data_IF_665714965171
#
_entry.id   IF_665714965171
#
_cell.length_a   1.000
_cell.length_b   1.000
_cell.length_c   1.000
_cell.angle_alpha   90.00
_cell.angle_beta   90.00
_cell.angle_gamma   90.00
#
_symmetry.space_group_name_H-M   'P 1'
#
loop_
_entity.id
_entity.type
_entity.pdbx_description
1 polymer ?
#
# COMPACT_ATOMS: atom_id res chain seq x y z
N UNK A 1 28.09 -20.96 -30.46
CA UNK A 1 26.99 -20.88 -30.10
C UNK A 1 26.54 -20.96 -28.67
N UNK A 2 26.45 -20.21 -27.96
CA UNK A 2 26.19 -20.11 -26.49
C UNK A 2 24.73 -19.31 -26.78
N UNK A 3 23.98 -20.38 -26.48
CA UNK A 3 22.36 -20.09 -25.90
C UNK A 3 22.49 -19.11 -24.48
N UNK A 4 21.57 -17.68 -24.77
CA UNK A 4 21.01 -17.11 -23.90
C UNK A 4 20.23 -17.52 -23.21
N UNK A 5 20.87 -18.02 -22.09
CA UNK A 5 19.82 -18.38 -20.74
C UNK A 5 19.01 -17.74 -20.76
N UNK A 6 17.68 -16.85 -21.55
CA UNK A 6 16.89 -16.11 -21.09
C UNK A 6 16.23 -16.88 -19.29
N UNK A 7 16.64 -16.49 -18.50
CA UNK A 7 15.57 -16.87 -17.04
C UNK A 7 15.34 -15.76 -16.63
N UNK A 8 14.15 -15.22 -17.51
CA UNK A 8 12.99 -14.23 -17.62
C UNK A 8 11.88 -15.19 -16.25
N UNK A 9 12.89 -15.33 -14.86
CA UNK A 9 11.79 -15.32 -14.11
C UNK A 9 10.49 -14.83 -13.97
N UNK A 10 9.10 -14.87 -14.22
CA UNK A 10 7.76 -14.67 -14.56
C UNK A 10 7.53 -14.18 -13.24
N UNK A 11 8.11 -13.05 -12.52
CA UNK A 11 7.47 -12.17 -11.50
C UNK A 11 6.13 -12.01 -11.82
N UNK A 12 5.15 -12.90 -11.10
CA UNK A 12 3.31 -12.63 -11.30
C UNK A 12 3.75 -11.09 -10.51
N UNK A 13 3.30 -10.19 -11.88
CA UNK A 13 2.65 -8.92 -11.73
C UNK A 13 1.60 -8.83 -11.14
N UNK A 14 2.01 -8.72 -9.94
CA UNK A 14 0.21 -8.06 -9.18
C UNK A 14 -0.20 -6.87 -9.85
N UNK A 15 -1.53 -7.44 -9.70
CA UNK A 15 -2.69 -6.03 -10.18
C UNK A 15 -2.71 -5.28 -9.02
N UNK A 16 -2.36 -3.36 -9.51
CA UNK A 16 -2.00 -2.76 -8.24
C UNK A 16 -3.77 -2.50 -8.10
N UNK A 17 -4.13 -2.09 -6.44
CA UNK A 17 -5.01 -1.57 -6.37
C UNK A 17 -4.59 -0.33 -5.33
N UNK A 18 -5.75 0.78 -6.08
CA UNK A 18 -5.37 2.12 -5.31
C UNK A 18 -5.68 2.17 -3.72
N UNK A 19 -5.20 2.86 -2.90
CA UNK A 19 -5.08 3.02 -2.11
C UNK A 19 -6.12 4.10 -1.68
N UNK A 20 -7.48 4.40 -2.13
CA UNK A 20 -8.28 4.94 -2.11
C UNK A 20 -8.92 6.08 -0.81
N UNK A 21 -8.42 5.09 0.25
CA UNK A 21 -8.34 5.76 1.81
C UNK A 21 -7.53 7.00 1.85
N UNK A 22 -6.18 6.76 1.50
CA UNK A 22 -5.15 8.18 2.09
C UNK A 22 -5.96 8.93 0.76
N UNK A 23 -5.80 8.61 -0.16
CA UNK A 23 -6.68 9.77 -1.28
C UNK A 23 -7.53 10.69 -0.48
N UNK A 24 -8.82 10.15 0.19
CA UNK A 24 -9.70 10.58 0.92
C UNK A 24 -8.89 11.15 2.09
N UNK A 25 -8.20 10.63 2.79
CA UNK A 25 -7.70 11.19 3.81
C UNK A 25 -6.60 12.73 3.92
N UNK A 26 -5.68 12.52 2.53
CA UNK A 26 -4.96 13.33 2.66
C UNK A 26 -5.86 14.79 1.61
N UNK A 27 -6.72 14.12 0.76
CA UNK A 27 -7.50 15.36 0.21
C UNK A 27 -8.64 16.46 1.50
N UNK A 28 -8.63 15.30 2.61
CA UNK A 28 -9.80 16.27 3.76
C UNK A 28 -9.05 17.32 4.28
N UNK A 29 -7.76 16.77 4.59
CA UNK A 29 -6.50 17.60 5.14
C UNK A 29 -6.16 18.90 4.01
N UNK A 30 -6.70 19.19 3.27
CA UNK A 30 -5.85 20.18 1.97
C UNK A 30 -4.08 19.95 1.22
N UNK A 31 -4.10 18.57 1.62
CA UNK A 31 -2.61 18.51 1.88
C UNK A 31 -2.37 17.94 0.07
N UNK A 32 -1.14 18.40 -0.36
CA UNK A 32 -0.52 17.72 -1.84
C UNK A 32 0.25 16.38 -1.49
N UNK A 33 0.31 15.57 -2.42
CA UNK A 33 1.43 14.56 -2.39
C UNK A 33 2.91 14.76 -2.26
N UNK A 34 3.24 15.28 -2.38
CA UNK A 34 4.43 16.54 -2.56
C UNK A 34 4.73 16.62 -0.85
N UNK A 35 3.80 17.35 -0.30
CA UNK A 35 3.37 18.17 1.29
C UNK A 35 3.69 16.99 2.25
N UNK A 36 2.63 15.55 1.73
CA UNK A 36 3.02 14.60 2.84
C UNK A 36 4.43 13.55 2.51
N UNK A 37 5.00 13.22 1.58
CA UNK A 37 6.31 12.60 0.96
C UNK A 37 7.40 13.25 1.86
N UNK A 38 7.27 14.84 2.30
CA UNK A 38 8.41 15.83 2.56
C UNK A 38 8.13 15.36 4.24
N UNK A 39 6.73 15.40 4.60
CA UNK A 39 6.68 15.47 6.44
C UNK A 39 7.27 13.92 6.38
N UNK A 40 6.93 12.85 5.89
CA UNK A 40 7.10 11.50 5.94
C UNK A 40 8.72 10.92 5.78
N UNK A 41 9.26 11.77 5.17
CA UNK A 41 10.67 11.70 4.92
C UNK A 41 10.65 10.63 3.60
N UNK A 42 10.24 10.55 3.12
CA UNK A 42 9.95 9.71 1.70
C UNK A 42 10.17 10.24 0.39
N UNK A 43 10.81 9.70 -0.49
CA UNK A 43 10.81 10.21 -1.78
C UNK A 43 9.36 10.55 -2.56
N UNK A 44 8.81 11.70 -2.91
CA UNK A 44 7.64 11.96 -3.84
C UNK A 44 6.81 10.67 -4.51
N UNK A 45 7.63 10.03 -5.44
CA UNK A 45 7.57 8.95 -6.30
C UNK A 45 7.42 7.53 -5.13
N UNK A 46 7.77 7.49 -4.31
CA UNK A 46 7.75 6.27 -3.16
C UNK A 46 5.91 6.77 -2.91
N UNK A 47 5.84 7.65 -1.90
CA UNK A 47 4.71 7.95 -1.87
C UNK A 47 3.64 8.30 -2.52
N UNK A 48 3.44 8.30 -3.76
CA UNK A 48 2.43 8.11 -5.31
C UNK A 48 2.47 6.77 -5.40
N UNK A 49 3.75 5.74 -5.65
CA UNK A 49 3.49 4.43 -5.50
C UNK A 49 3.16 3.57 -4.37
N UNK A 50 2.93 4.57 -3.01
CA UNK A 50 1.92 3.66 -2.40
C UNK A 50 0.56 3.76 -2.43
N UNK A 51 0.15 5.31 -2.68
CA UNK A 51 -1.37 5.92 -2.86
C UNK A 51 -1.88 5.10 -4.48
N UNK A 52 -1.13 4.74 -5.32
CA UNK A 52 -1.47 4.34 -6.50
C UNK A 52 -1.20 2.85 -6.51
N UNK A 53 -0.95 2.20 -5.56
CA UNK A 53 -1.38 0.81 -5.23
C UNK A 53 -0.04 0.08 -5.96
N UNK A 54 0.81 0.56 -6.69
CA UNK A 54 2.18 -0.10 -6.45
C UNK A 54 3.27 -0.38 -6.28
N UNK A 55 3.14 -0.27 -4.94
CA UNK A 55 3.49 -1.09 -3.66
C UNK A 55 2.17 -1.79 -2.71
N UNK A 56 1.50 -2.81 -3.53
CA UNK A 56 0.40 -3.41 -2.99
C UNK A 56 0.57 -4.54 -1.51
N UNK A 57 2.05 -4.13 -1.07
CA UNK A 57 2.34 -5.13 0.22
C UNK A 57 1.85 -3.80 1.64
N UNK A 58 1.08 -4.54 2.79
CA UNK A 58 1.32 -3.61 3.90
C UNK A 58 2.28 -2.70 4.11
N UNK A 59 2.15 -1.69 4.65
CA UNK A 59 2.57 -0.40 5.03
C UNK A 59 3.71 -0.84 6.20
N UNK A 60 5.03 -0.13 6.63
CA UNK A 60 5.32 -0.83 7.31
C UNK A 60 4.97 0.48 8.81
N UNK A 61 5.06 -0.31 9.70
CA UNK A 61 4.06 0.07 10.99
C UNK A 61 4.77 1.89 10.91
N UNK A 62 5.48 2.00 11.21
CA UNK A 62 6.45 3.66 11.50
C UNK A 62 5.66 4.52 10.47
N UNK A 63 5.47 4.18 8.99
CA UNK A 63 4.82 4.81 8.11
C UNK A 63 3.34 4.70 8.60
N UNK A 64 2.44 3.75 8.69
CA UNK A 64 1.16 3.93 9.60
C UNK A 64 1.03 4.95 10.65
N UNK A 65 2.08 5.28 11.51
CA UNK A 65 1.83 5.81 12.25
C UNK A 65 1.86 7.35 11.77
N UNK A 66 2.99 7.63 11.28
CA UNK A 66 3.08 9.45 10.90
C UNK A 66 1.97 9.33 10.23
N UNK A 67 1.31 8.73 9.27
CA UNK A 67 0.29 9.01 8.47
C UNK A 67 -0.91 8.69 9.32
N UNK A 68 -0.99 8.20 10.59
CA UNK A 68 -2.23 8.74 11.36
C UNK A 68 -2.08 10.15 12.18
N UNK A 69 -0.94 10.27 12.57
CA UNK A 69 -0.66 11.56 13.15
C UNK A 69 -1.00 12.85 11.90
N UNK A 70 -0.13 12.51 11.03
CA UNK A 70 -0.25 13.74 10.15
C UNK A 70 -1.54 14.12 9.46
N UNK A 71 -2.22 12.42 8.80
CA UNK A 71 -3.64 13.05 8.55
C UNK A 71 -4.78 13.11 9.49
N UNK A 72 -4.37 13.38 10.61
CA UNK A 72 -5.70 13.49 11.83
C UNK A 72 -6.72 12.39 11.87
N UNK A 73 -5.94 11.19 11.46
CA UNK A 73 -7.23 10.27 11.60
C UNK A 73 -7.11 9.30 12.79
N UNK A 74 -8.70 9.01 12.93
CA UNK A 74 -8.45 8.24 14.49
C UNK A 74 -7.65 6.75 14.02
N UNK A 75 -6.96 6.35 14.73
CA UNK A 75 -6.41 4.99 14.91
C UNK A 75 -6.91 4.14 13.88
N UNK A 76 -8.27 3.52 15.05
CA UNK A 76 -9.15 1.86 15.11
C UNK A 76 -9.68 2.65 13.31
N UNK A 77 -10.36 3.62 13.41
CA UNK A 77 -11.06 4.00 11.85
C UNK A 77 -9.60 3.69 10.07
N UNK A 78 -8.40 4.50 10.71
CA UNK A 78 -7.55 4.22 9.43
C UNK A 78 -6.81 2.39 9.25
N UNK A 79 -6.73 1.87 10.31
CA UNK A 79 -6.74 0.57 10.65
C UNK A 79 -7.45 -0.25 9.57
N UNK A 80 -8.95 -0.23 9.92
CA UNK A 80 -9.82 -0.70 9.42
C UNK A 80 -9.73 -0.66 7.69
N UNK A 81 -9.99 1.25 7.66
CA UNK A 81 -9.43 1.24 5.97
C UNK A 81 -8.20 0.49 5.39
N UNK A 82 -7.03 0.15 6.09
CA UNK A 82 -6.03 -0.53 5.59
C UNK A 82 -6.60 -2.44 5.48
N UNK A 83 -7.13 -2.68 6.61
CA UNK A 83 -7.57 -3.70 6.42
C UNK A 83 -8.13 -4.29 5.76
N UNK A 84 -9.17 -3.29 4.97
CA UNK A 84 -10.17 -3.70 4.01
C UNK A 84 -9.58 -3.43 2.95
N UNK A 85 -8.27 -2.48 2.27
CA UNK A 85 -7.54 -2.49 1.33
C UNK A 85 -6.79 -3.62 0.93
N UNK A 86 -6.12 -4.02 2.43
CA UNK A 86 -5.37 -5.53 2.07
C UNK A 86 -6.19 -6.77 1.88
N UNK A 87 -7.84 -6.38 2.28
CA UNK A 87 -8.35 -7.80 1.92
C UNK A 87 -8.85 -7.96 0.53
N UNK A 88 -9.54 -6.58 -0.16
CA UNK A 88 -9.49 -6.10 -1.78
C UNK A 88 -8.20 -6.57 -2.70
N UNK A 89 -7.28 -6.23 -2.19
CA UNK A 89 -6.01 -6.28 -2.85
C UNK A 89 -5.27 -7.87 -2.35
N UNK A 90 -6.07 -8.16 -1.93
CA UNK A 90 -5.34 -10.42 -1.52
C UNK A 90 -6.28 -10.94 -2.48
N UNK A 91 -7.36 -10.32 -2.52
CA UNK A 91 -8.89 -11.35 -3.34
C UNK A 91 -8.32 -10.60 -4.75
N UNK A 92 -8.19 -9.98 -4.99
CA UNK A 92 -7.54 -9.13 -6.92
C UNK A 92 -6.65 -10.38 -7.07
N UNK A 93 -5.51 -10.29 -6.36
CA UNK A 93 -4.33 -10.69 -6.64
C UNK A 93 -4.36 -12.01 -6.25
N UNK A 94 -5.56 -13.06 -5.93
CA UNK A 94 -6.02 -14.37 -5.60
C UNK A 94 -4.44 -14.76 -4.66
N UNK A 95 -4.63 -13.90 -3.53
CA UNK A 95 -3.22 -14.23 -2.71
C UNK A 95 -4.18 -14.88 -1.19
N UNK A 96 -4.04 -16.20 -1.29
CA UNK A 96 -4.64 -17.36 -0.50
C UNK A 96 -4.52 -17.06 0.60
N UNK A 97 -5.01 -16.68 1.54
CA UNK A 97 -4.81 -16.57 3.22
C UNK A 97 -4.72 -18.06 3.58
N UNK A 98 -3.39 -18.22 4.44
CA UNK A 98 -3.62 -19.63 5.14
C UNK A 98 -5.03 -20.21 5.82
N UNK A 99 -5.26 -21.14 6.14
CA UNK A 99 -6.60 -21.66 6.41
C UNK A 99 -6.37 -21.24 7.91
N UNK A 100 -7.96 -20.75 8.21
CA UNK A 100 -7.88 -20.86 9.69
C UNK A 100 -7.59 -22.23 10.71
N UNK A 101 -6.60 -21.73 11.22
CA UNK A 101 -6.45 -22.60 12.36
C UNK A 101 -7.33 -23.10 13.02
N UNK A 102 -7.91 -24.53 13.13
CA UNK A 102 -9.03 -24.89 13.39
C UNK A 102 -8.31 -25.01 14.98
N UNK A 103 -8.58 -24.11 16.68
CA UNK A 103 -8.42 -24.94 17.55
C UNK A 103 -9.57 -26.34 18.15
#
# INVERSE_FOLDING_TARGET
MYEEDSMHLNQKSHVPLVRDYLKVYRNKMGYSAEYLSRELDVSAVYYRQIEGGQRGKRLPIELVIKLIILLHVEPLEFLKAEASYLSSYEELNGIKKYKKIRW
#
